data_IF_875605053566
#
_entry.id   IF_875605053566
#
_cell.length_a   1.000
_cell.length_b   1.000
_cell.length_c   1.000
_cell.angle_alpha   90.00
_cell.angle_beta   90.00
_cell.angle_gamma   90.00
#
_symmetry.space_group_name_H-M   'P 1'
#
loop_
_entity.id
_entity.type
_entity.pdbx_description
1 polymer ?
#
# COMPACT_ATOMS: atom_id res chain seq x y z
N UNK A 1 -29.45 74.70 38.36
CA UNK A 1 -28.14 74.91 37.86
C UNK A 1 -27.89 74.07 38.31
N UNK A 2 -27.62 73.16 39.29
CA UNK A 2 -26.48 71.92 39.28
C UNK A 2 -26.85 70.44 38.85
N UNK A 3 -28.01 70.32 38.57
CA UNK A 3 -28.48 69.74 38.38
C UNK A 3 -28.46 69.28 36.67
N UNK A 4 -27.71 70.21 35.26
CA UNK A 4 -27.45 69.74 34.61
C UNK A 4 -25.89 69.80 34.41
N UNK A 5 -25.25 69.83 35.25
CA UNK A 5 -24.03 69.42 35.51
C UNK A 5 -23.52 68.19 35.74
N UNK A 6 -24.23 67.90 36.84
CA UNK A 6 -23.99 66.24 37.16
C UNK A 6 -24.58 65.18 36.16
N UNK A 7 -25.68 65.97 34.93
CA UNK A 7 -26.30 64.97 34.15
C UNK A 7 -25.17 65.04 32.80
N UNK A 8 -24.93 66.23 32.59
CA UNK A 8 -23.63 66.36 31.76
C UNK A 8 -22.44 65.32 32.03
N UNK A 9 -22.13 65.35 33.36
CA UNK A 9 -20.49 64.57 34.00
C UNK A 9 -21.14 62.99 33.69
N UNK A 10 -22.49 62.64 33.76
CA UNK A 10 -22.90 60.91 33.35
C UNK A 10 -22.84 60.95 32.21
N UNK A 11 -23.17 61.93 31.40
CA UNK A 11 -23.41 61.52 29.75
C UNK A 11 -22.15 61.31 29.00
N UNK A 12 -21.21 61.64 29.53
CA UNK A 12 -19.62 62.15 28.84
C UNK A 12 -18.75 60.41 29.83
N UNK A 13 -19.33 60.23 31.51
CA UNK A 13 -18.88 59.29 31.83
C UNK A 13 -19.30 57.98 30.82
N UNK A 14 -20.44 57.90 30.56
CA UNK A 14 -21.48 56.87 29.97
C UNK A 14 -20.50 56.56 28.24
N UNK A 15 -20.41 58.07 27.84
CA UNK A 15 -19.55 57.91 26.30
C UNK A 15 -18.14 57.61 26.33
N UNK A 16 -17.60 57.47 27.65
CA UNK A 16 -15.84 57.55 27.51
C UNK A 16 -15.94 55.49 27.56
N UNK A 17 -17.35 55.39 28.75
CA UNK A 17 -17.41 53.94 29.06
C UNK A 17 -17.48 53.29 27.60
N UNK A 18 -18.54 53.52 26.86
CA UNK A 18 -18.67 52.86 25.51
C UNK A 18 -17.22 53.01 24.50
N UNK A 19 -16.86 54.27 24.35
CA UNK A 19 -15.76 54.24 23.68
C UNK A 19 -14.37 53.24 24.12
N UNK A 20 -14.51 53.32 25.34
CA UNK A 20 -13.36 52.37 26.16
C UNK A 20 -14.01 50.54 26.01
N UNK A 21 -15.38 50.63 25.93
CA UNK A 21 -16.03 48.93 25.87
C UNK A 21 -15.40 48.87 23.95
N UNK A 22 -15.58 49.69 23.16
CA UNK A 22 -15.51 49.71 21.66
C UNK A 22 -13.78 49.51 21.70
N UNK A 23 -13.27 50.49 22.16
CA UNK A 23 -11.39 50.29 22.26
C UNK A 23 -10.97 48.18 22.83
N UNK A 24 -11.79 48.11 23.83
CA UNK A 24 -11.34 46.82 24.45
C UNK A 24 -11.73 45.46 23.78
N UNK A 25 -13.05 46.06 22.95
CA UNK A 25 -13.69 44.65 21.68
C UNK A 25 -12.38 44.65 20.36
N UNK A 26 -12.14 45.44 20.21
CA UNK A 26 -11.17 46.13 18.97
C UNK A 26 -9.56 45.80 19.21
N UNK A 27 -9.27 46.02 20.68
CA UNK A 27 -8.46 45.09 21.16
C UNK A 27 -8.27 43.48 21.50
N UNK A 28 -7.92 43.50 19.96
CA UNK A 28 -7.95 41.77 19.49
C UNK A 28 -6.04 41.83 20.54
N UNK A 29 -6.18 41.15 21.55
CA UNK A 29 -5.56 40.91 22.21
C UNK A 29 -4.17 40.45 21.77
N UNK A 30 -2.92 40.61 22.13
CA UNK A 30 -1.66 40.22 21.28
C UNK A 30 -1.31 38.11 21.10
N UNK A 31 -2.33 38.12 22.38
CA UNK A 31 -2.23 36.34 22.54
C UNK A 31 -3.61 35.83 21.85
N UNK A 32 -4.72 36.77 21.13
CA UNK A 32 -5.81 36.03 20.46
C UNK A 32 -5.40 35.85 19.25
N UNK A 33 -4.44 37.45 18.44
CA UNK A 33 -3.81 37.48 17.11
C UNK A 33 -3.27 35.97 17.06
N UNK A 34 -2.34 35.89 17.83
CA UNK A 34 -1.46 34.83 18.04
C UNK A 34 -1.84 33.20 17.71
N UNK A 35 -3.01 33.18 18.74
CA UNK A 35 -3.73 31.57 18.15
C UNK A 35 -4.33 32.00 17.00
N UNK A 36 -4.93 32.80 16.82
CA UNK A 36 -5.33 32.75 15.47
C UNK A 36 -4.84 32.96 14.12
N UNK A 37 -3.67 33.54 14.23
CA UNK A 37 -2.65 32.77 13.42
C UNK A 37 -2.03 31.60 13.40
N UNK A 38 -1.72 30.73 14.29
CA UNK A 38 -1.42 29.01 14.55
C UNK A 38 -2.26 29.19 14.07
N UNK A 39 -3.99 28.90 14.31
CA UNK A 39 -4.76 28.10 13.50
C UNK A 39 -4.89 28.12 11.87
N UNK A 40 -4.18 29.41 11.70
CA UNK A 40 -4.42 29.59 10.05
C UNK A 40 -3.99 28.91 9.84
N UNK A 41 -1.86 29.05 10.14
CA UNK A 41 -0.80 28.17 9.92
C UNK A 41 -0.55 26.41 9.91
N UNK A 42 -1.77 26.08 10.73
CA UNK A 42 -2.13 24.84 11.35
C UNK A 42 -3.07 24.71 9.89
N UNK A 43 -3.75 25.18 9.76
CA UNK A 43 -4.80 24.87 8.42
C UNK A 43 -4.22 25.08 7.16
N UNK A 44 -3.24 25.98 6.96
CA UNK A 44 -2.35 25.74 5.92
C UNK A 44 -1.82 24.79 5.34
N UNK A 45 -1.20 24.15 6.90
CA UNK A 45 -0.22 22.91 6.18
C UNK A 45 -0.94 21.98 5.95
N UNK A 46 -2.48 21.53 6.90
CA UNK A 46 -3.11 20.53 6.42
C UNK A 46 -3.59 20.87 4.67
N UNK A 47 -3.86 21.98 4.44
CA UNK A 47 -3.89 22.33 3.44
C UNK A 47 -3.04 21.94 2.60
N UNK A 48 -1.85 22.24 2.49
CA UNK A 48 -0.69 21.71 1.74
C UNK A 48 -0.05 20.12 1.71
N UNK A 49 -0.93 19.44 2.63
CA UNK A 49 -1.03 17.94 2.90
C UNK A 49 -1.85 17.13 1.95
N UNK A 50 -3.02 17.46 2.21
CA UNK A 50 -4.09 17.53 1.51
C UNK A 50 -4.07 17.92 0.17
N UNK A 51 -3.32 18.60 -0.12
CA UNK A 51 -3.40 19.08 -1.81
C UNK A 51 -2.17 17.83 -2.73
N UNK A 52 -1.29 17.67 -1.86
CA UNK A 52 -0.03 17.06 -2.10
C UNK A 52 -0.65 15.14 -2.37
N UNK A 53 -1.45 14.68 -1.32
CA UNK A 53 -2.24 13.56 -1.36
C UNK A 53 -3.06 13.57 -2.69
N UNK A 54 -3.64 14.93 -2.60
CA UNK A 54 -5.09 15.28 -4.27
C UNK A 54 -4.06 14.53 -5.40
N UNK A 55 -2.46 15.51 -5.35
CA UNK A 55 -1.26 15.20 -6.32
C UNK A 55 -1.04 14.11 -6.66
N UNK A 56 -1.00 13.05 -5.49
CA UNK A 56 -0.41 11.89 -5.17
C UNK A 56 -1.47 11.00 -6.06
N UNK A 57 -2.65 11.27 -5.46
CA UNK A 57 -4.29 9.78 -6.07
C UNK A 57 -4.47 10.61 -8.01
N UNK A 58 -4.29 11.38 -8.45
CA UNK A 58 -4.04 11.51 -9.22
C UNK A 58 -3.47 11.28 -10.16
N UNK A 59 -2.00 11.66 -9.52
CA UNK A 59 -0.76 10.57 -10.52
C UNK A 59 -1.08 9.20 -10.15
N UNK A 60 -1.38 8.34 -9.41
CA UNK A 60 -1.94 7.12 -9.34
C UNK A 60 -3.23 6.32 -10.24
N UNK A 61 -3.94 7.24 -10.35
CA UNK A 61 -5.67 6.86 -10.87
C UNK A 61 -4.86 7.34 -12.49
N UNK A 62 -3.75 7.99 -12.99
CA UNK A 62 -3.10 8.75 -14.32
C UNK A 62 -2.60 6.61 -14.49
N UNK A 63 -1.88 6.60 -13.99
CA UNK A 63 -1.06 4.67 -14.53
C UNK A 63 -2.16 4.28 -13.75
N UNK A 64 -2.91 3.85 -13.57
CA UNK A 64 -4.15 2.43 -13.56
C UNK A 64 -4.85 3.14 -14.66
N UNK A 65 -5.41 4.20 -15.37
CA UNK A 65 -6.05 4.35 -16.46
C UNK A 65 -5.21 3.81 -17.85
N UNK A 66 -3.86 4.13 -17.58
CA UNK A 66 -2.97 3.52 -18.82
C UNK A 66 -2.79 2.03 -18.74
N UNK A 67 -2.51 1.80 -17.63
CA UNK A 67 -2.77 0.11 -17.40
C UNK A 67 -3.78 -0.80 -17.98
N UNK A 68 -5.03 0.10 -17.41
CA UNK A 68 -6.23 -0.28 -17.86
C UNK A 68 -6.63 -1.21 -19.53
N UNK A 69 -5.82 -0.66 -20.64
CA UNK A 69 -6.19 -1.35 -21.82
C UNK A 69 -5.18 -2.89 -21.67
N UNK A 70 -3.92 -2.46 -21.19
CA UNK A 70 -2.99 -3.80 -21.20
C UNK A 70 -3.54 -4.90 -20.73
N UNK A 71 -4.24 -5.06 -19.49
CA UNK A 71 -5.48 -5.97 -18.83
C UNK A 71 -6.47 -6.04 -19.37
N UNK A 72 -7.40 -4.86 -20.12
CA UNK A 72 -8.06 -5.69 -20.80
C UNK A 72 -7.97 -6.23 -22.07
N UNK A 73 -6.55 -6.06 -23.01
CA UNK A 73 -6.04 -6.94 -23.65
C UNK A 73 -5.93 -8.06 -23.40
N UNK A 74 -5.25 -8.68 -22.00
CA UNK A 74 -4.89 -10.15 -21.77
C UNK A 74 -6.28 -11.01 -21.52
N UNK A 75 -6.94 -9.98 -20.39
CA UNK A 75 -8.58 -10.89 -20.75
C UNK A 75 -9.39 -10.82 -21.84
N UNK A 76 -9.25 -10.34 -22.67
CA UNK A 76 -9.90 -10.96 -23.72
C UNK A 76 -9.18 -12.28 -24.24
N UNK A 77 -7.82 -11.52 -24.88
CA UNK A 77 -7.28 -13.05 -25.21
C UNK A 77 -7.30 -14.07 -24.53
N UNK A 78 -7.45 -14.27 -22.92
CA UNK A 78 -7.62 -15.05 -22.12
C UNK A 78 -9.26 -15.87 -22.71
N UNK A 79 -10.08 -14.98 -23.08
CA UNK A 79 -11.11 -15.47 -23.05
C UNK A 79 -11.54 -15.98 -24.48
N UNK A 80 -10.25 -15.50 -25.92
CA UNK A 80 -10.66 -16.34 -27.36
C UNK A 80 -10.18 -17.60 -26.45
N UNK A 81 -8.72 -18.27 -26.26
CA UNK A 81 -8.33 -19.07 -25.42
C UNK A 81 -9.35 -20.41 -25.10
N UNK A 82 -9.97 -19.70 -24.04
CA UNK A 82 -10.95 -20.44 -23.19
C UNK A 82 -12.21 -20.58 -24.22
N UNK A 83 -12.59 -19.69 -24.80
CA UNK A 83 -13.56 -20.57 -26.24
C UNK A 83 -13.23 -21.37 -27.47
N UNK A 84 -11.62 -21.58 -27.46
CA UNK A 84 -10.90 -22.33 -27.98
C UNK A 84 -10.79 -23.67 -27.61
N UNK A 85 -10.21 -23.82 -26.30
CA UNK A 85 -10.63 -25.25 -25.51
C UNK A 85 -12.14 -25.33 -25.25
N UNK A 86 -13.25 -25.30 -24.66
CA UNK A 86 -14.02 -25.10 -24.96
C UNK A 86 -14.97 -25.85 -26.06
N UNK A 87 -14.12 -25.43 -27.47
CA UNK A 87 -14.45 -25.90 -28.17
C UNK A 87 -13.56 -27.06 -28.42
N UNK A 88 -12.60 -27.62 -28.17
CA UNK A 88 -11.65 -28.63 -28.13
C UNK A 88 -12.34 -29.38 -27.32
N UNK A 89 -12.66 -29.11 -25.97
CA UNK A 89 -13.47 -30.27 -25.53
C UNK A 89 -14.81 -30.56 -25.92
N UNK A 90 -15.39 -29.75 -26.90
CA UNK A 90 -16.88 -30.73 -26.67
C UNK A 90 -16.61 -31.22 -27.97
N UNK A 91 -15.37 -31.24 -28.82
CA UNK A 91 -15.20 -32.16 -29.85
C UNK A 91 -13.89 -32.74 -30.01
N UNK A 92 -13.95 -33.30 -28.28
CA UNK A 92 -12.90 -34.12 -28.33
C UNK A 92 -13.28 -35.90 -28.79
N UNK A 93 -12.62 -36.32 -29.66
CA UNK A 93 -12.87 -37.60 -30.52
C UNK A 93 -12.63 -38.83 -28.66
N UNK A 94 -13.67 -39.65 -27.99
CA UNK A 94 -13.43 -40.66 -26.97
C UNK A 94 -12.79 -41.58 -26.73
N UNK A 95 -11.88 -41.34 -28.13
CA UNK A 95 -10.62 -42.12 -28.04
C UNK A 95 -9.13 -41.78 -28.57
N UNK A 96 -8.58 -40.13 -27.34
CA UNK A 96 -7.27 -40.19 -27.73
C UNK A 96 -6.22 -40.99 -27.22
N UNK A 97 -4.97 -41.79 -27.81
CA UNK A 97 -4.35 -42.92 -27.56
C UNK A 97 -3.39 -41.58 -26.38
N UNK A 98 -3.80 -41.61 -25.10
CA UNK A 98 -2.53 -40.79 -24.24
C UNK A 98 -3.35 -39.75 -23.15
N UNK A 99 -4.61 -39.59 -22.87
CA UNK A 99 -5.31 -39.01 -22.54
C UNK A 99 -5.52 -40.38 -21.55
N UNK A 100 -5.17 -40.68 -20.40
CA UNK A 100 -5.50 -41.44 -19.08
C UNK A 100 -6.74 -40.76 -18.16
N UNK A 101 -7.93 -41.71 -18.44
CA UNK A 101 -9.46 -41.09 -18.20
C UNK A 101 -8.62 -40.30 -17.02
N UNK A 102 -9.41 -39.01 -16.43
CA UNK A 102 -9.23 -38.65 -14.92
C UNK A 102 -9.48 -39.35 -13.97
N UNK A 103 -9.00 -40.06 -13.25
CA UNK A 103 -9.84 -41.25 -11.84
C UNK A 103 -10.89 -40.30 -11.59
N UNK A 104 -12.01 -40.79 -11.68
CA UNK A 104 -13.05 -40.44 -10.95
C UNK A 104 -12.92 -39.93 -9.56
N UNK A 105 -13.25 -39.19 -9.12
CA UNK A 105 -13.52 -39.13 -7.50
C UNK A 105 -13.17 -39.87 -6.43
N UNK A 106 -11.55 -39.83 -6.20
CA UNK A 106 -11.41 -40.67 -5.18
C UNK A 106 -11.74 -39.25 -3.64
N UNK A 107 -12.90 -39.59 -3.32
CA UNK A 107 -13.53 -38.97 -1.58
C UNK A 107 -12.51 -39.86 -0.73
N UNK A 108 -11.44 -39.44 -0.41
CA UNK A 108 -10.36 -39.09 0.56
C UNK A 108 -11.26 -38.20 1.65
N UNK A 109 -12.29 -38.34 2.32
CA UNK A 109 -12.96 -37.54 3.43
C UNK A 109 -11.93 -38.46 4.62
N UNK A 110 -10.97 -38.06 5.18
CA UNK A 110 -10.93 -38.54 6.67
C UNK A 110 -10.64 -36.79 7.67
N UNK A 111 -11.30 -36.22 8.48
CA UNK A 111 -11.61 -35.91 9.14
C UNK A 111 -10.07 -35.21 10.02
N UNK A 112 -10.79 -33.75 9.69
CA UNK A 112 -9.74 -32.55 10.81
C UNK A 112 -11.26 -32.03 11.93
N UNK A 113 -11.41 -31.94 12.51
CA UNK A 113 -12.79 -31.10 13.88
C UNK A 113 -12.97 -30.04 13.25
N UNK A 114 -13.88 -29.44 13.90
CA UNK A 114 -14.75 -28.29 14.08
C UNK A 114 -13.73 -27.37 14.57
N UNK A 115 -12.96 -26.41 14.07
CA UNK A 115 -13.15 -25.00 14.60
C UNK A 115 -13.64 -24.26 14.24
N UNK A 116 -14.62 -23.55 15.31
CA UNK A 116 -14.99 -22.20 14.55
C UNK A 116 -14.53 -21.26 14.48
N UNK A 117 -14.81 -20.26 12.95
CA UNK A 117 -14.42 -19.41 12.65
C UNK A 117 -14.56 -18.27 13.37
N UNK A 118 -12.97 -17.82 14.30
CA UNK A 118 -13.47 -16.58 14.54
C UNK A 118 -13.27 -15.46 13.59
N UNK A 119 -14.23 -14.80 13.58
CA UNK A 119 -14.53 -13.87 12.55
C UNK A 119 -13.20 -12.48 12.66
N UNK A 120 -12.84 -13.29 11.37
CA UNK A 120 -12.25 -11.29 10.88
C UNK A 120 -12.40 -10.20 10.12
N UNK A 121 -12.48 -9.27 11.04
CA UNK A 121 -13.21 -8.24 10.76
C UNK A 121 -12.90 -7.88 9.17
N UNK A 122 -13.56 -7.50 8.37
CA UNK A 122 -13.29 -7.33 6.69
C UNK A 122 -12.21 -6.51 6.44
N UNK A 123 -11.25 -6.61 5.87
CA UNK A 123 -9.72 -5.89 5.30
C UNK A 123 -10.12 -4.40 4.83
N UNK A 124 -9.92 -3.54 5.42
CA UNK A 124 -9.72 -2.28 4.63
C UNK A 124 -9.16 -2.21 3.13
N UNK A 125 -9.26 -1.48 1.93
CA UNK A 125 -8.80 -1.53 0.92
C UNK A 125 -7.42 -0.29 1.73
N UNK A 126 -6.57 -0.52 0.60
CA UNK A 126 -5.51 0.44 1.17
C UNK A 126 -4.32 -0.21 2.30
N UNK A 127 -4.21 -1.20 2.28
CA UNK A 127 -2.46 -1.54 2.79
C UNK A 127 -1.99 -2.70 2.11
N UNK A 128 -1.56 -2.30 0.88
CA UNK A 128 -0.61 -2.70 0.33
C UNK A 128 0.57 -2.68 -0.20
N UNK A 129 1.19 -1.73 0.33
CA UNK A 129 2.64 -0.99 0.67
C UNK A 129 3.46 -1.04 1.93
N UNK A 130 2.65 -1.63 2.78
CA UNK A 130 3.90 -1.60 4.05
C UNK A 130 4.07 -2.72 4.35
N UNK A 131 5.14 -3.44 3.18
CA UNK A 131 5.82 -4.33 4.15
C UNK A 131 6.50 -4.12 5.93
N UNK A 132 5.77 -5.04 6.80
CA UNK A 132 6.68 -4.41 8.23
C UNK A 132 7.86 -3.98 8.07
N UNK A 133 8.73 -3.12 8.81
CA UNK A 133 9.88 -2.71 9.20
C UNK A 133 10.08 -3.88 10.35
N UNK A 134 10.54 -5.38 9.59
CA UNK A 134 10.90 -6.20 10.39
C UNK A 134 12.41 -6.19 10.34
N UNK A 135 13.30 -6.22 11.05
CA UNK A 135 15.17 -6.07 10.41
C UNK A 135 15.14 -7.38 9.63
N UNK A 136 15.60 -6.99 8.47
CA UNK A 136 16.04 -7.69 7.50
C UNK A 136 16.74 -9.30 8.07
N UNK A 137 16.08 -10.22 8.49
CA UNK A 137 16.47 -11.31 9.18
C UNK A 137 16.58 -11.89 7.69
N UNK A 138 17.78 -12.84 7.20
CA UNK A 138 18.81 -13.12 6.27
C UNK A 138 17.23 -14.51 5.86
N UNK A 139 16.88 -14.00 3.96
CA UNK A 139 15.92 -15.22 3.84
C UNK A 139 16.64 -16.46 3.71
N UNK A 140 15.94 -17.15 4.20
CA UNK A 140 16.80 -18.66 4.75
C UNK A 140 16.86 -19.36 3.01
N UNK A 141 18.45 -19.44 2.89
CA UNK A 141 18.59 -20.28 1.67
C UNK A 141 18.10 -21.83 1.81
N UNK A 142 17.46 -21.68 0.89
CA UNK A 142 16.91 -23.16 0.55
C UNK A 142 17.58 -24.12 -0.67
N UNK A 143 18.54 -24.85 -0.03
CA UNK A 143 18.89 -26.12 -1.15
C UNK A 143 18.13 -27.13 -1.55
N UNK A 144 18.78 -27.76 -2.44
CA UNK A 144 17.97 -28.62 -3.57
C UNK A 144 18.81 -29.71 -2.53
N UNK A 145 17.63 -31.03 -2.08
CA UNK A 145 18.02 -32.34 -1.63
C UNK A 145 18.65 -33.09 -3.12
N UNK A 146 19.11 -34.26 -2.98
CA UNK A 146 19.94 -34.81 -4.05
C UNK A 146 18.35 -36.06 -4.75
N UNK A 147 17.45 -36.26 -3.60
CA UNK A 147 16.21 -36.46 -4.21
C UNK A 147 14.89 -35.81 -5.11
N UNK A 148 15.47 -34.55 -4.61
CA UNK A 148 14.53 -33.70 -5.82
C UNK A 148 15.13 -33.35 -6.90
N UNK A 149 16.63 -33.12 -6.93
CA UNK A 149 17.29 -33.16 -8.46
C UNK A 149 16.90 -34.99 -8.91
N UNK A 150 16.96 -36.01 -8.24
CA UNK A 150 17.01 -36.87 -8.99
C UNK A 150 14.70 -37.06 -9.33
N UNK A 151 14.26 -36.54 -9.08
CA UNK A 151 12.74 -36.33 -9.58
C UNK A 151 12.74 -36.17 -10.98
N UNK A 152 13.53 -35.21 -11.03
CA UNK A 152 13.75 -34.77 -12.67
C UNK A 152 13.66 -35.94 -13.11
N UNK A 153 13.06 -35.09 -14.80
CA UNK A 153 13.24 -36.18 -16.17
C UNK A 153 15.11 -36.33 -16.30
N UNK A 154 15.17 -37.45 -17.22
CA UNK A 154 16.99 -37.40 -17.16
C UNK A 154 17.42 -36.38 -18.57
N UNK A 155 16.74 -35.70 -19.42
CA UNK A 155 16.88 -34.86 -19.91
C UNK A 155 17.12 -33.56 -19.61
N UNK A 156 16.54 -32.98 -18.12
CA UNK A 156 16.74 -32.05 -17.71
C UNK A 156 17.98 -31.88 -16.20
N UNK A 157 18.40 -32.96 -15.65
CA UNK A 157 19.15 -33.13 -14.95
C UNK A 157 20.33 -33.33 -15.83
N UNK A 158 20.54 -33.80 -17.04
CA UNK A 158 21.99 -33.76 -17.89
C UNK A 158 23.23 -34.35 -16.81
N UNK A 159 23.73 -32.99 -17.31
CA UNK A 159 25.60 -33.33 -16.17
C UNK A 159 25.32 -32.49 -15.08
N UNK A 160 24.11 -32.05 -14.87
CA UNK A 160 23.94 -31.03 -13.22
C UNK A 160 24.35 -32.28 -12.08
N UNK A 161 25.17 -32.05 -11.20
CA UNK A 161 24.92 -32.28 -9.61
C UNK A 161 24.54 -31.88 -8.63
N UNK A 162 23.80 -32.13 -7.40
CA UNK A 162 23.98 -30.87 -6.43
C UNK A 162 24.71 -29.94 -6.35
N UNK A 163 25.40 -30.40 -6.11
CA UNK A 163 26.86 -29.39 -5.73
C UNK A 163 26.25 -27.88 -6.53
N UNK A 164 26.34 -28.09 -8.06
CA UNK A 164 26.16 -26.85 -9.08
C UNK A 164 25.20 -26.37 -9.01
N UNK A 165 24.31 -27.06 -8.65
CA UNK A 165 22.20 -26.10 -8.33
C UNK A 165 22.70 -25.67 -7.62
N UNK A 166 23.44 -26.11 -6.34
CA UNK A 166 23.55 -25.19 -4.69
C UNK A 166 24.53 -24.19 -4.84
N UNK A 167 25.37 -24.45 -5.35
CA UNK A 167 26.41 -23.62 -5.55
C UNK A 167 26.00 -22.47 -6.60
N UNK A 168 25.30 -22.52 -7.61
CA UNK A 168 24.41 -21.65 -8.46
C UNK A 168 23.31 -20.68 -7.70
N UNK A 169 22.85 -21.48 -6.70
CA UNK A 169 21.78 -20.55 -6.04
C UNK A 169 22.46 -20.20 -4.60
N UNK A 170 23.63 -20.33 -4.46
CA UNK A 170 24.74 -19.36 -3.95
C UNK A 170 24.82 -18.29 -4.30
N UNK A 171 25.03 -18.43 -5.68
CA UNK A 171 25.14 -17.61 -6.70
C UNK A 171 24.18 -16.13 -6.39
N UNK A 172 23.12 -16.41 -6.69
CA UNK A 172 22.22 -16.08 -6.98
C UNK A 172 21.49 -15.03 -5.35
N UNK A 173 21.82 -15.82 -4.10
CA UNK A 173 21.52 -15.15 -2.99
C UNK A 173 22.38 -14.09 -3.03
N UNK A 174 23.42 -14.14 -3.14
CA UNK A 174 24.65 -12.99 -3.18
C UNK A 174 23.63 -11.87 -4.22
N UNK A 175 23.62 -11.80 -5.12
CA UNK A 175 23.35 -11.47 -6.27
C UNK A 175 21.68 -10.28 -5.99
N UNK A 176 20.78 -11.20 -4.95
CA UNK A 176 19.95 -10.41 -4.75
C UNK A 176 19.83 -10.00 -3.56
N UNK A 177 21.14 -10.70 -2.47
CA UNK A 177 21.46 -9.08 -1.27
C UNK A 177 21.98 -8.15 -1.85
N UNK A 178 22.84 -7.96 -2.49
CA UNK A 178 23.58 -7.12 -3.68
C UNK A 178 22.61 -6.03 -3.86
N UNK A 179 21.61 -6.65 -4.93
CA UNK A 179 20.21 -5.76 -5.42
C UNK A 179 19.54 -5.17 -4.29
N UNK A 180 19.20 -5.64 -3.20
CA UNK A 180 18.28 -5.33 -2.24
C UNK A 180 18.79 -4.35 -1.11
N UNK A 181 20.44 -4.47 -0.71
CA UNK A 181 21.02 -3.55 -0.82
C UNK A 181 21.06 -1.86 -1.02
N UNK A 182 21.35 -2.06 -2.39
CA UNK A 182 21.27 -1.21 -3.61
C UNK A 182 19.76 -0.11 -3.85
N UNK A 183 18.92 -1.30 -3.67
CA UNK A 183 17.27 -0.97 -3.45
C UNK A 183 17.32 0.16 -2.24
N UNK A 184 17.50 -0.51 -0.59
CA UNK A 184 17.54 0.48 0.73
C UNK A 184 18.51 1.80 0.23
N UNK A 185 19.59 1.58 -0.13
CA UNK A 185 20.68 2.47 -0.20
C UNK A 185 20.03 3.84 -1.05
N UNK A 186 18.95 3.10 -2.50
CA UNK A 186 18.61 4.56 -3.30
C UNK A 186 17.16 5.01 -2.49
N UNK A 187 16.93 4.33 -1.50
CA UNK A 187 15.53 4.91 -0.91
C UNK A 187 15.60 5.72 0.68
N UNK A 188 17.32 5.49 0.67
CA UNK A 188 17.67 6.63 2.02
C UNK A 188 17.81 7.83 1.46
N UNK A 189 17.93 8.30 0.14
CA UNK A 189 18.69 9.54 -0.63
C UNK A 189 19.89 10.33 -0.46
N UNK A 190 20.08 10.76 -0.75
CA UNK A 190 21.60 11.59 -0.22
C UNK A 190 21.13 12.55 0.57
N UNK A 191 20.60 12.76 1.30
CA UNK A 191 20.49 13.64 2.45
C UNK A 191 20.12 13.75 4.20
N UNK A 192 20.61 12.19 4.32
CA UNK A 192 20.78 12.28 5.71
C UNK A 192 21.95 11.50 6.24
N UNK A 193 23.13 12.76 5.58
CA UNK A 193 24.53 12.95 6.56
C UNK A 193 24.97 14.18 6.82
N UNK A 194 24.37 14.72 7.96
CA UNK A 194 25.17 16.10 8.80
C UNK A 194 24.53 15.45 10.18
N UNK A 195 25.55 15.04 11.08
CA UNK A 195 25.45 15.06 12.43
C UNK A 195 26.91 15.19 12.87
#
# INVERSE_FOLDING_TARGET
MASGVLESVVLSFTAQLVELQQATLLRVDGETSRLCKEAISDLETRLLDLETHVRHMKGLLAKERSALPAARAIAQACALRQRQLEHIQAHLPSYLPGLAQPPAAAAHATAAAPAKPAAAPPRAPGRENQAPQQAAEPTPAVYISHSELESLSSYMRARLTTDRVNAALDELHRHAQRNAALVLAARKGPGQQRG
#
